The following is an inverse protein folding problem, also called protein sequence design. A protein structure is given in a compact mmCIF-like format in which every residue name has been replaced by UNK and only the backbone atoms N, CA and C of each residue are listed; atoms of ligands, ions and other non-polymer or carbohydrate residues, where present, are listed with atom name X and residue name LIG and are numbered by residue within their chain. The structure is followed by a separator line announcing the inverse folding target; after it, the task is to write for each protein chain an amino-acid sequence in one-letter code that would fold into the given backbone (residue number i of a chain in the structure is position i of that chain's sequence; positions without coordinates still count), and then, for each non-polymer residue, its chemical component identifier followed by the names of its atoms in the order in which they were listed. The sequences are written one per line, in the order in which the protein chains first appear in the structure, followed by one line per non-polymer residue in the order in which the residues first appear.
data_IF_558509809925
#
_entry.id   IF_558509809925
#
_cell.length_a   1.000
_cell.length_b   1.000
_cell.length_c   1.000
_cell.angle_alpha   90.00
_cell.angle_beta   90.00
_cell.angle_gamma   90.00
#
_symmetry.space_group_name_H-M   'P 1'
#
loop_
_entity.id
_entity.type
_entity.pdbx_description
1 polymer ?
#
# COMPACT_ATOMS: atom_id res chain seq x y z
N UNK A 1 -4.01 35.26 40.03
CA UNK A 1 -2.93 33.80 39.90
C UNK A 1 -2.29 34.16 38.93
N UNK A 2 -0.78 34.10 39.35
CA UNK A 2 -0.03 34.57 38.33
C UNK A 2 1.05 33.70 36.96
N UNK A 3 0.76 34.03 35.90
CA UNK A 3 1.26 32.90 34.79
C UNK A 3 2.24 31.32 35.29
N UNK A 4 3.45 31.95 35.83
CA UNK A 4 4.07 31.02 36.69
C UNK A 4 3.25 30.04 37.63
N UNK A 5 2.58 30.67 38.31
CA UNK A 5 1.96 29.55 39.12
C UNK A 5 0.89 28.96 38.77
N UNK A 6 0.30 28.94 37.36
CA UNK A 6 -0.23 27.99 36.64
C UNK A 6 0.59 27.07 36.02
N UNK A 7 1.39 27.54 35.25
CA UNK A 7 2.66 26.64 34.64
C UNK A 7 3.58 26.07 35.41
N UNK A 8 3.89 26.44 36.69
CA UNK A 8 4.22 25.18 37.55
C UNK A 8 3.45 24.06 37.88
N UNK A 9 2.03 24.39 38.14
CA UNK A 9 0.79 24.10 38.43
C UNK A 9 0.99 22.29 37.28
N UNK A 10 0.87 22.95 36.16
CA UNK A 10 0.62 21.94 34.80
C UNK A 10 2.11 21.37 35.10
N UNK A 11 3.08 21.70 35.05
CA UNK A 11 4.51 20.73 35.65
C UNK A 11 4.19 19.55 36.21
N UNK A 12 3.90 20.22 37.64
CA UNK A 12 3.95 19.18 38.67
C UNK A 12 2.56 17.93 38.16
N UNK A 13 1.18 18.67 37.91
CA UNK A 13 0.50 17.68 37.20
C UNK A 13 1.00 16.29 36.42
N UNK A 14 1.63 16.83 35.17
CA UNK A 14 2.44 16.55 34.04
C UNK A 14 3.65 15.41 34.47
N UNK A 15 4.36 15.73 35.54
CA UNK A 15 5.07 15.00 36.61
C UNK A 15 4.32 13.98 36.97
N UNK A 16 3.15 14.20 37.45
CA UNK A 16 2.73 12.91 38.49
C UNK A 16 1.98 11.55 37.75
N UNK A 17 1.88 11.97 36.25
CA UNK A 17 1.58 11.21 35.32
C UNK A 17 2.06 10.02 35.04
N UNK A 18 2.66 8.71 35.63
CA UNK A 18 3.26 7.70 35.54
C UNK A 18 3.16 7.57 33.61
N UNK A 19 3.30 7.67 32.90
CA UNK A 19 3.16 6.60 31.69
C UNK A 19 3.99 5.43 31.48
N UNK A 20 3.40 4.48 31.58
CA UNK A 20 3.86 3.27 31.41
C UNK A 20 5.11 3.00 30.34
N UNK A 21 6.23 3.34 31.35
CA UNK A 21 7.45 3.47 30.35
C UNK A 21 8.33 1.59 30.26
N UNK A 22 8.32 1.46 28.89
CA UNK A 22 8.58 -0.02 28.98
C UNK A 22 10.04 -0.77 29.64
N UNK A 23 10.41 -1.44 30.46
CA UNK A 23 11.59 -1.54 31.47
C UNK A 23 12.74 -0.93 30.37
N UNK A 24 13.51 -0.44 31.02
CA UNK A 24 15.06 -0.34 30.75
C UNK A 24 15.89 -1.45 31.32
N UNK A 25 15.40 -2.73 31.03
CA UNK A 25 16.61 -4.20 31.02
C UNK A 25 16.99 -3.70 29.26
N UNK A 26 18.26 -4.18 29.37
CA UNK A 26 19.10 -4.35 27.96
C UNK A 26 18.23 -5.33 27.60
N UNK A 27 17.22 -5.05 26.83
CA UNK A 27 16.10 -6.34 26.35
C UNK A 27 16.85 -6.30 24.56
N UNK A 28 17.34 -7.15 24.38
CA UNK A 28 17.77 -7.67 23.47
C UNK A 28 17.72 -6.82 22.07
N UNK A 29 18.87 -6.63 21.43
CA UNK A 29 18.34 -5.79 19.94
C UNK A 29 17.66 -5.98 19.30
N UNK A 30 16.45 -5.71 19.29
CA UNK A 30 15.55 -5.26 17.82
C UNK A 30 16.43 -4.32 17.49
N UNK A 31 17.09 -4.50 16.29
CA UNK A 31 17.93 -3.79 15.43
C UNK A 31 16.40 -2.58 15.03
N UNK A 32 16.39 -1.61 15.10
CA UNK A 32 15.63 -0.80 14.52
C UNK A 32 16.01 -1.07 12.88
N UNK A 33 14.63 -1.68 12.29
CA UNK A 33 14.53 -1.88 10.59
C UNK A 33 14.20 -0.16 10.36
N UNK A 34 14.55 0.34 9.74
CA UNK A 34 14.12 1.83 9.40
C UNK A 34 13.36 1.23 8.04
N UNK A 35 11.90 1.07 8.07
CA UNK A 35 10.75 0.66 7.31
C UNK A 35 10.95 1.74 6.14
N UNK A 36 11.80 2.49 5.50
CA UNK A 36 11.95 3.29 4.97
C UNK A 36 11.51 2.62 3.50
N UNK A 37 10.26 3.49 2.95
CA UNK A 37 9.98 2.76 1.27
C UNK A 37 10.13 4.21 0.70
N UNK A 38 11.47 3.84 -0.42
CA UNK A 38 11.71 5.43 -1.41
C UNK A 38 10.69 5.28 -2.78
N UNK A 39 10.62 6.35 -3.47
CA UNK A 39 9.92 6.75 -4.81
C UNK A 39 10.49 5.57 -5.55
N UNK A 40 11.59 5.31 -5.63
CA UNK A 40 12.03 4.00 -6.64
C UNK A 40 11.29 2.83 -6.52
N UNK A 41 11.49 2.34 -5.03
CA UNK A 41 10.64 1.31 -5.12
C UNK A 41 9.55 1.15 -5.32
N UNK A 42 8.59 2.50 -4.82
CA UNK A 42 7.37 2.57 -5.12
C UNK A 42 7.07 2.56 -6.53
N UNK A 43 7.71 3.16 -7.40
CA UNK A 43 7.79 2.79 -9.01
C UNK A 43 8.41 1.49 -9.45
N UNK A 44 9.51 1.26 -8.87
CA UNK A 44 9.47 -0.34 -8.67
C UNK A 44 8.23 -1.41 -9.24
N UNK A 45 7.58 -1.48 -7.91
CA UNK A 45 6.02 -2.33 -7.27
C UNK A 45 5.08 -1.70 -8.49
N UNK A 46 5.11 -0.57 -9.02
CA UNK A 46 4.02 -0.01 -9.55
C UNK A 46 4.27 -0.26 -11.13
N UNK A 47 5.46 -1.00 -11.61
CA UNK A 47 5.92 -1.13 -13.24
C UNK A 47 5.55 -2.84 -13.20
N UNK A 48 5.85 -3.59 -11.84
CA UNK A 48 5.82 -4.90 -11.60
C UNK A 48 4.25 -5.51 -11.82
N UNK A 49 3.29 -4.68 -11.54
CA UNK A 49 1.94 -4.41 -11.44
C UNK A 49 1.36 -5.11 -12.49
N UNK A 50 1.89 -3.81 -13.29
CA UNK A 50 1.65 -3.33 -14.52
C UNK A 50 1.99 -4.20 -15.68
N UNK A 51 3.21 -5.08 -15.95
CA UNK A 51 3.59 -5.97 -16.19
C UNK A 51 2.48 -7.36 -16.03
N UNK A 52 2.18 -7.21 -14.74
CA UNK A 52 1.87 -8.49 -14.56
C UNK A 52 -0.02 -8.22 -14.86
N UNK A 53 -0.67 -6.91 -15.22
CA UNK A 53 -1.73 -6.96 -15.23
C UNK A 53 -1.97 -7.10 -17.08
N UNK A 54 -0.48 -6.61 -17.74
CA UNK A 54 -0.28 -7.15 -19.21
C UNK A 54 -0.37 -8.95 -19.92
N UNK A 55 0.26 -9.50 -18.76
CA UNK A 55 1.03 -10.83 -19.11
C UNK A 55 -0.51 -11.88 -18.71
N UNK A 56 -1.02 -11.26 -17.83
CA UNK A 56 -2.32 -11.90 -17.52
C UNK A 56 -3.35 -11.85 -17.58
N UNK A 57 -4.22 -10.55 -18.46
CA UNK A 57 -4.77 -10.45 -19.31
C UNK A 57 -4.95 -10.99 -20.54
N UNK A 58 -3.37 -11.21 -21.55
CA UNK A 58 -3.30 -12.00 -22.38
C UNK A 58 -3.67 -13.89 -22.40
N UNK A 59 -2.96 -14.29 -21.16
CA UNK A 59 -3.14 -15.43 -20.48
C UNK A 59 -4.77 -16.04 -20.20
N UNK A 60 -4.85 -14.66 -19.22
CA UNK A 60 -6.50 -15.21 -18.70
C UNK A 60 -7.12 -15.12 -19.56
N UNK A 61 -7.66 -14.39 -20.69
CA UNK A 61 -8.65 -14.68 -21.63
C UNK A 61 -8.63 -15.52 -23.23
N UNK A 62 -6.81 -15.95 -23.11
CA UNK A 62 -6.29 -16.81 -24.41
C UNK A 62 -7.42 -18.01 -24.56
N UNK A 63 -7.96 -18.31 -24.37
CA UNK A 63 -9.00 -19.38 -24.25
C UNK A 63 -10.28 -19.43 -24.55
N UNK A 64 -10.90 -17.86 -24.52
CA UNK A 64 -12.34 -17.29 -24.45
C UNK A 64 -13.25 -17.48 -26.12
N UNK A 65 -12.48 -17.51 -26.94
CA UNK A 65 -13.50 -17.63 -28.12
C UNK A 65 -13.42 -19.07 -28.32
N UNK A 66 -12.49 -19.79 -27.95
CA UNK A 66 -12.52 -21.63 -28.06
C UNK A 66 -13.42 -21.79 -27.44
N UNK A 67 -13.34 -22.00 -26.34
CA UNK A 67 -14.64 -22.00 -24.90
C UNK A 67 -15.63 -21.71 -25.23
N UNK A 68 -15.98 -20.17 -25.83
CA UNK A 68 -17.28 -20.14 -26.21
C UNK A 68 -17.98 -20.81 -27.21
N UNK A 69 -17.00 -20.98 -28.38
CA UNK A 69 -17.47 -22.04 -29.57
C UNK A 69 -18.07 -23.35 -29.34
N UNK A 70 -16.99 -24.15 -27.83
CA UNK A 70 -17.38 -25.36 -27.93
C UNK A 70 -18.70 -25.62 -26.96
N UNK A 71 -18.56 -24.38 -26.36
CA UNK A 71 -19.60 -24.91 -25.08
C UNK A 71 -20.92 -24.30 -25.93
N UNK A 72 -20.96 -23.46 -26.73
CA UNK A 72 -22.41 -23.52 -27.89
C UNK A 72 -22.69 -24.60 -28.81
N UNK A 73 -21.16 -25.55 -29.23
CA UNK A 73 -21.91 -26.52 -30.31
C UNK A 73 -22.20 -27.62 -29.03
N UNK A 74 -21.95 -27.97 -27.81
CA UNK A 74 -22.31 -28.80 -27.12
C UNK A 74 -23.76 -28.92 -26.80
N UNK A 75 -23.92 -27.22 -26.06
CA UNK A 75 -25.35 -27.32 -26.00
C UNK A 75 -26.39 -27.38 -26.86
N UNK A 76 -26.16 -27.25 -28.31
CA UNK A 76 -26.71 -27.04 -29.63
C UNK A 76 -26.98 -28.97 -29.93
N UNK A 77 -26.07 -29.58 -29.62
CA UNK A 77 -25.94 -30.70 -29.56
C UNK A 77 -27.13 -31.35 -28.51
N UNK A 78 -27.32 -30.80 -27.13
CA UNK A 78 -28.66 -31.12 -26.24
C UNK A 78 -27.50 -31.65 -25.01
N UNK A 79 -26.44 -31.56 -25.28
CA UNK A 79 -25.33 -31.78 -24.23
C UNK A 79 -25.33 -30.72 -22.77
N UNK A 80 -25.34 -31.02 -21.43
CA UNK A 80 -25.80 -30.01 -20.32
C UNK A 80 -24.06 -29.64 -20.16
N UNK A 81 -23.44 -30.33 -20.70
CA UNK A 81 -21.67 -30.00 -20.36
C UNK A 81 -21.39 -28.23 -21.24
N UNK A 82 -21.87 -28.13 -22.58
CA UNK A 82 -22.60 -27.20 -23.14
C UNK A 82 -22.49 -25.54 -21.98
N UNK A 83 -23.62 -25.80 -21.48
CA UNK A 83 -23.85 -24.54 -20.94
C UNK A 83 -23.13 -24.70 -19.28
N UNK A 84 -22.45 -26.11 -18.67
CA UNK A 84 -21.48 -26.03 -17.24
C UNK A 84 -20.42 -25.43 -17.77
N UNK A 85 -20.26 -25.42 -19.22
CA UNK A 85 -18.61 -25.27 -19.74
C UNK A 85 -18.45 -23.28 -19.74
N UNK A 86 -20.03 -23.19 -20.17
CA UNK A 86 -19.80 -21.59 -20.07
C UNK A 86 -20.21 -20.87 -18.92
N UNK A 87 -20.30 -21.59 -17.96
CA UNK A 87 -20.89 -21.10 -16.42
C UNK A 87 -19.27 -21.26 -16.04
N UNK A 88 -18.41 -22.16 -16.22
CA UNK A 88 -17.18 -22.38 -15.65
C UNK A 88 -16.24 -21.18 -16.28
N UNK A 89 -16.15 -20.94 -17.87
CA UNK A 89 -15.63 -19.81 -18.17
C UNK A 89 -15.65 -18.57 -17.81
N UNK A 90 -17.26 -18.22 -17.20
CA UNK A 90 -17.76 -17.16 -16.91
C UNK A 90 -17.27 -16.64 -15.83
N UNK A 91 -17.44 -17.64 -14.63
CA UNK A 91 -16.62 -17.13 -13.46
C UNK A 91 -14.92 -17.60 -13.48
N UNK A 92 -14.39 -18.32 -14.23
CA UNK A 92 -13.10 -17.79 -14.80
C UNK A 92 -12.74 -16.27 -15.00
N UNK A 93 -13.28 -15.76 -15.84
CA UNK A 93 -13.37 -14.54 -16.79
C UNK A 93 -13.62 -13.65 -15.29
N UNK A 94 -14.75 -13.74 -14.42
CA UNK A 94 -14.84 -12.68 -13.59
C UNK A 94 -13.86 -12.62 -12.37
N UNK A 95 -13.42 -13.89 -11.86
CA UNK A 95 -12.13 -13.97 -11.05
C UNK A 95 -10.96 -12.99 -11.56
N UNK A 96 -11.19 -13.33 -13.18
CA UNK A 96 -9.47 -12.31 -13.57
C UNK A 96 -9.59 -11.27 -13.75
N UNK A 97 -10.92 -10.83 -14.05
CA UNK A 97 -11.26 -9.38 -13.90
C UNK A 97 -11.05 -8.62 -13.29
N UNK A 98 -11.36 -9.47 -11.52
CA UNK A 98 -10.87 -8.96 -10.24
C UNK A 98 -9.30 -8.71 -10.34
N UNK A 99 -9.04 -9.47 -10.16
CA UNK A 99 -7.37 -9.72 -9.81
C UNK A 99 -6.22 -8.32 -11.13
N UNK A 100 -7.21 -8.33 -12.93
CA UNK A 100 -6.58 -7.41 -13.08
C UNK A 100 -6.78 -6.00 -12.91
N UNK A 101 -8.10 -5.76 -11.74
CA UNK A 101 -8.68 -4.12 -11.43
C UNK A 101 -7.80 -4.65 -10.07
N UNK A 102 -7.68 -5.33 -9.51
CA UNK A 102 -6.79 -5.02 -8.20
C UNK A 102 -5.02 -4.45 -8.75
N UNK A 103 -4.55 -5.55 -10.05
CA UNK A 103 -3.23 -4.77 -10.30
C UNK A 103 -3.25 -3.84 -11.15
N UNK A 104 -4.61 -3.14 -11.60
CA UNK A 104 -4.45 -1.47 -12.19
C UNK A 104 -4.16 -0.51 -11.05
N UNK A 105 -5.08 -0.95 -9.68
CA UNK A 105 -5.11 -0.36 -8.44
C UNK A 105 -3.85 -0.01 -7.70
N UNK A 106 -3.40 -0.88 -7.69
CA UNK A 106 -2.14 -1.20 -7.25
C UNK A 106 -1.15 -0.04 -8.08
N UNK A 107 -1.05 -0.19 -9.27
CA UNK A 107 -0.22 0.45 -9.94
C UNK A 107 -0.42 1.81 -9.75
N UNK A 108 -2.04 2.16 -10.00
CA UNK A 108 -2.04 3.65 -10.11
C UNK A 108 -1.96 4.43 -8.88
N UNK A 109 -2.23 3.74 -7.66
CA UNK A 109 -2.10 3.86 -6.61
C UNK A 109 -0.65 5.07 -6.02
N UNK A 110 0.10 3.91 -6.55
CA UNK A 110 1.78 3.89 -6.11
C UNK A 110 2.26 5.08 -6.91
N UNK A 111 1.87 5.14 -8.60
CA UNK A 111 2.49 6.14 -9.53
C UNK A 111 1.45 7.56 -9.05
N UNK A 112 0.43 7.27 -8.40
CA UNK A 112 -0.12 8.61 -8.22
C UNK A 112 0.40 9.24 -6.27
N UNK A 113 0.93 8.46 -5.67
CA UNK A 113 1.73 8.53 -4.63
C UNK A 113 3.12 8.88 -4.76
N UNK A 114 4.10 8.79 -5.42
CA UNK A 114 5.08 9.37 -5.84
C UNK A 114 5.03 10.57 -6.84
N UNK A 115 3.86 10.67 -7.85
CA UNK A 115 3.48 12.06 -8.35
C UNK A 115 3.10 13.05 -7.37
N UNK A 116 2.52 12.77 -6.39
CA UNK A 116 2.30 13.75 -5.10
C UNK A 116 3.06 14.26 -4.42
N UNK A 117 3.96 13.32 -4.34
CA UNK A 117 5.22 13.73 -3.09
C UNK A 117 6.28 14.58 -3.60
N UNK A 118 6.73 14.05 -4.92
CA UNK A 118 7.18 14.96 -6.11
C UNK A 118 7.02 16.63 -6.41
N UNK A 119 5.71 16.34 -6.55
CA UNK A 119 4.74 18.32 -6.90
C UNK A 119 4.26 18.82 -5.92
N UNK A 120 4.06 17.77 -4.60
CA UNK A 120 3.34 19.05 -3.33
C UNK A 120 3.97 18.79 -2.48
N UNK A 121 5.13 18.56 -2.04
CA UNK A 121 5.83 18.65 -0.61
C UNK A 121 6.96 19.55 -1.25
N UNK A 122 6.92 20.40 -0.71
CA UNK A 122 8.02 22.01 0.17
C UNK A 122 9.34 21.12 0.15
N UNK A 123 10.47 21.67 0.20
CA UNK A 123 11.49 21.41 0.43
C UNK A 123 12.06 22.16 1.34
N UNK A 124 11.50 22.55 2.61
CA UNK A 124 12.08 23.54 3.86
C UNK A 124 13.39 23.14 3.97
N UNK A 125 14.30 24.45 3.45
CA UNK A 125 15.85 24.53 4.38
C UNK A 125 15.70 25.09 5.11
N UNK A 126 15.91 24.84 6.21
CA UNK A 126 16.74 24.69 7.66
C UNK A 126 17.85 26.09 7.58
N UNK A 127 17.79 27.19 8.23
CA UNK A 127 19.20 27.73 8.40
C UNK A 127 20.12 27.12 9.81
N UNK A 128 19.90 25.75 10.33
CA UNK A 128 20.33 25.80 11.85
C UNK A 128 20.26 24.39 11.73
N UNK A 129 21.43 23.34 11.93
CA UNK A 129 21.40 22.42 12.42
C UNK A 129 20.57 21.81 13.65
N UNK A 130 20.28 20.66 13.92
CA UNK A 130 19.95 20.33 15.35
C UNK A 130 20.36 21.33 16.62
N UNK A 131 21.94 20.59 16.51
CA UNK A 131 23.59 20.92 17.36
C UNK A 131 23.38 22.38 17.45
N UNK A 132 23.05 23.17 16.53
CA UNK A 132 23.31 24.68 17.08
C UNK A 132 22.01 25.08 17.41
N UNK A 133 20.74 24.52 17.42
CA UNK A 133 19.35 24.71 18.19
C UNK A 133 19.84 24.06 19.83
N UNK A 134 20.10 22.99 20.15
CA UNK A 134 20.91 22.97 21.50
C UNK A 134 21.53 23.73 22.24
N UNK A 135 22.43 24.34 21.41
CA UNK A 135 23.18 25.38 22.06
C UNK A 135 22.59 26.62 22.72
N UNK A 136 21.33 26.88 21.93
CA UNK A 136 20.23 27.95 22.84
C UNK A 136 19.98 27.43 24.00
N UNK A 137 19.67 26.30 24.39
CA UNK A 137 18.76 26.12 25.49
C UNK A 137 19.56 25.30 26.42
N UNK A 138 20.94 25.16 26.45
CA UNK A 138 21.75 24.48 27.64
C UNK A 138 22.30 26.30 28.31
#
# INVERSE_FOLDING_TARGET
MSFDEEWSQVRSEAAAMRLNSVPTDPGGSGGATDYKVTSADLKAIGNEAQELFHWFERDAFHAGAQTDTAAKSLDGDGFRTGSAMWTMWDTWREQCETLLSACAHIHNHLEDTVISHANHEEVLVTNFSMSTIDKHFN
#
